data_IF_219954474769
#
_entry.id   IF_219954474769
#
_cell.length_a   1.000
_cell.length_b   1.000
_cell.length_c   1.000
_cell.angle_alpha   90.00
_cell.angle_beta   90.00
_cell.angle_gamma   90.00
#
_symmetry.space_group_name_H-M   'P 1'
#
loop_
_entity.id
_entity.type
_entity.pdbx_description
1 polymer ?
#
# COMPACT_ATOMS: atom_id res chain seq x y z
N UNK A 1 11.38 -9.60 -2.88
CA UNK A 1 11.09 -8.61 -2.38
C UNK A 1 10.29 -8.85 -0.86
N UNK A 2 9.32 -9.39 -1.22
CA UNK A 2 8.23 -9.82 -0.05
C UNK A 2 9.53 -10.30 1.59
N UNK A 3 9.75 -11.62 1.17
CA UNK A 3 10.99 -11.55 2.18
C UNK A 3 11.69 -10.86 2.74
N UNK A 4 12.85 -10.51 2.14
CA UNK A 4 13.51 -9.26 2.32
C UNK A 4 12.88 -7.75 2.84
N UNK A 5 11.62 -7.46 2.33
CA UNK A 5 10.81 -6.46 3.52
C UNK A 5 10.63 -6.99 4.48
N UNK A 6 9.80 -7.80 4.68
CA UNK A 6 9.91 -8.72 6.18
C UNK A 6 11.27 -8.68 6.83
N UNK A 7 11.98 -9.25 6.47
CA UNK A 7 13.17 -9.54 7.27
C UNK A 7 14.12 -8.01 8.21
N UNK A 8 13.35 -6.89 6.66
CA UNK A 8 14.37 -5.66 7.27
C UNK A 8 13.27 -4.73 8.55
N UNK A 9 12.03 -5.14 8.02
CA UNK A 9 10.99 -4.91 9.37
C UNK A 9 11.19 -5.14 10.38
N UNK A 10 11.65 -7.27 10.46
CA UNK A 10 12.55 -7.62 12.14
C UNK A 10 13.37 -6.86 12.16
N UNK A 11 14.37 -6.10 11.76
CA UNK A 11 15.43 -5.49 12.49
C UNK A 11 15.04 -4.49 12.65
N UNK A 12 13.97 -3.36 12.10
CA UNK A 12 13.57 -2.31 12.31
C UNK A 12 12.83 -2.56 13.84
N UNK A 13 11.90 -3.25 14.30
CA UNK A 13 11.69 -4.02 15.48
C UNK A 13 12.37 -3.84 16.16
N UNK A 14 13.17 -5.07 16.18
CA UNK A 14 14.15 -5.03 17.43
C UNK A 14 15.48 -4.32 17.54
N UNK A 15 15.23 -2.91 16.29
CA UNK A 15 16.05 -1.71 17.11
C UNK A 15 15.21 -0.92 18.07
N UNK A 16 13.88 -0.82 18.01
CA UNK A 16 13.49 0.16 18.97
C UNK A 16 12.91 -0.28 20.22
N UNK A 17 14.09 -0.17 20.92
CA UNK A 17 14.26 -0.23 22.68
C UNK A 17 13.86 0.76 22.92
N UNK A 18 13.77 1.86 22.58
CA UNK A 18 13.65 3.05 23.42
C UNK A 18 11.90 3.15 22.85
N UNK A 19 10.85 2.54 22.29
CA UNK A 19 10.01 2.68 22.04
C UNK A 19 9.24 1.61 22.56
N UNK A 20 9.49 0.15 22.41
CA UNK A 20 8.68 -0.69 22.80
C UNK A 20 9.83 -1.70 23.69
N UNK A 21 8.86 -2.50 24.46
CA UNK A 21 10.16 -2.73 25.61
C UNK A 21 10.12 -4.43 24.84
N UNK A 22 11.31 -5.32 25.81
CA UNK A 22 11.04 -6.49 24.97
C UNK A 22 10.52 -7.29 24.92
N UNK A 23 9.01 -7.53 25.59
CA UNK A 23 7.82 -8.61 25.41
C UNK A 23 6.82 -7.77 24.11
N UNK A 24 6.63 -6.37 24.49
CA UNK A 24 6.30 -5.86 23.11
C UNK A 24 7.18 -6.35 21.49
N UNK A 25 8.54 -5.89 21.85
CA UNK A 25 9.12 -6.40 20.13
C UNK A 25 9.10 -7.75 19.73
N UNK A 26 9.02 -8.91 20.63
CA UNK A 26 8.82 -10.09 20.93
C UNK A 26 7.59 -10.69 20.24
N UNK A 27 6.29 -10.13 21.29
CA UNK A 27 5.16 -10.08 20.19
C UNK A 27 5.01 -9.56 18.47
N UNK A 28 5.52 -8.35 18.78
CA UNK A 28 5.51 -8.16 17.11
C UNK A 28 6.16 -8.42 16.39
N UNK A 29 7.25 -8.83 16.81
CA UNK A 29 7.84 -10.20 15.90
C UNK A 29 7.01 -11.42 15.14
N UNK A 30 6.93 -12.02 16.23
CA UNK A 30 5.68 -13.10 15.81
C UNK A 30 4.63 -12.74 15.32
N UNK A 31 4.39 -11.10 15.50
CA UNK A 31 2.84 -11.06 14.41
C UNK A 31 3.39 -11.09 13.18
N UNK A 32 5.15 -10.69 13.37
CA UNK A 32 4.99 -10.26 11.24
C UNK A 32 5.79 -11.71 10.70
N UNK A 33 6.13 -12.37 12.15
CA UNK A 33 6.30 -13.71 11.30
C UNK A 33 5.42 -14.45 10.76
N UNK A 34 4.04 -14.62 11.47
CA UNK A 34 2.90 -14.91 10.78
C UNK A 34 2.41 -14.83 9.85
N UNK A 35 2.55 -12.81 9.53
CA UNK A 35 2.09 -12.35 8.73
C UNK A 35 1.91 -13.27 7.32
N UNK A 36 0.68 -13.71 6.74
CA UNK A 36 0.87 -13.96 5.32
C UNK A 36 0.81 -13.12 4.37
N UNK A 37 1.58 -13.42 3.15
CA UNK A 37 1.27 -12.72 1.88
C UNK A 37 -0.35 -13.89 0.99
N UNK A 38 -0.80 -13.38 0.89
CA UNK A 38 -2.17 -14.17 -0.18
C UNK A 38 -2.05 -13.54 -1.55
N UNK A 39 -2.34 -13.87 -2.55
CA UNK A 39 -2.16 -13.64 -3.72
C UNK A 39 -3.80 -13.84 -4.00
N UNK A 40 -4.92 -13.89 -3.02
CA UNK A 40 -6.40 -14.05 -3.49
C UNK A 40 -6.92 -13.83 -1.92
N UNK A 41 -7.44 -13.18 -1.71
CA UNK A 41 -8.46 -13.38 -0.40
C UNK A 41 -9.96 -12.96 -1.08
N UNK A 42 -10.41 -14.21 -1.24
CA UNK A 42 -11.61 -14.56 -1.69
C UNK A 42 -12.92 -14.82 -1.13
N UNK A 43 -13.22 -14.29 -0.06
CA UNK A 43 -14.30 -14.68 1.11
C UNK A 43 -15.47 -14.98 0.19
N UNK A 44 -16.23 -14.76 -0.39
CA UNK A 44 -17.18 -14.07 -1.64
C UNK A 44 -17.55 -14.84 -3.11
N UNK A 45 -16.12 -16.10 -3.36
CA UNK A 45 -15.88 -16.53 -4.47
C UNK A 45 -16.01 -15.85 -5.79
N UNK A 46 -15.67 -14.22 -5.61
CA UNK A 46 -16.50 -13.49 -6.72
C UNK A 46 -15.34 -13.39 -7.66
N UNK A 47 -14.22 -14.42 -7.63
CA UNK A 47 -12.73 -14.35 -8.67
C UNK A 47 -13.60 -16.34 -9.50
N UNK A 48 -14.49 -17.05 -8.51
CA UNK A 48 -14.81 -17.74 -9.26
C UNK A 48 -15.30 -17.62 -10.65
N UNK A 49 -14.78 -18.05 -12.12
CA UNK A 49 -15.62 -17.21 -13.16
C UNK A 49 -16.63 -18.30 -13.67
N UNK A 50 -17.04 -19.70 -13.47
CA UNK A 50 -18.26 -20.14 -13.37
C UNK A 50 -19.69 -20.03 -12.18
N UNK A 51 -19.05 -19.43 -11.05
CA UNK A 51 -20.05 -18.16 -10.19
C UNK A 51 -20.03 -17.16 -10.71
N UNK A 52 -19.97 -16.20 -10.96
CA UNK A 52 -20.19 -14.76 -11.99
C UNK A 52 -20.69 -15.09 -13.08
N UNK A 53 -20.25 -16.33 -14.02
CA UNK A 53 -21.10 -16.15 -15.01
C UNK A 53 -22.36 -16.97 -14.56
N UNK A 54 -22.58 -17.56 -13.55
CA UNK A 54 -23.70 -18.02 -13.45
C UNK A 54 -24.74 -17.13 -12.71
N UNK A 55 -23.89 -16.15 -12.36
CA UNK A 55 -24.48 -14.73 -11.00
C UNK A 55 -24.78 -13.71 -12.30
N UNK A 56 -24.51 -13.53 -13.27
CA UNK A 56 -24.49 -12.34 -14.73
C UNK A 56 -25.70 -12.63 -15.34
N UNK A 57 -25.88 -14.66 -15.73
CA UNK A 57 -26.28 -14.90 -16.67
C UNK A 57 -27.78 -13.95 -16.85
N UNK A 58 -28.78 -14.31 -15.38
CA UNK A 58 -30.16 -13.97 -15.59
C UNK A 58 -30.33 -11.87 -15.86
N UNK A 59 -29.33 -10.99 -15.52
CA UNK A 59 -29.21 -10.07 -15.62
C UNK A 59 -29.73 -9.39 -17.22
N UNK A 60 -29.15 -10.38 -17.89
CA UNK A 60 -30.49 -10.04 -19.38
C UNK A 60 -29.79 -8.44 -19.91
N UNK A 61 -28.56 -8.35 -20.05
CA UNK A 61 -28.07 -7.48 -21.14
C UNK A 61 -27.19 -8.00 -22.15
N UNK A 62 -27.52 -7.47 -23.53
CA UNK A 62 -27.29 -7.72 -24.92
C UNK A 62 -26.41 -6.10 -24.99
N UNK A 63 -25.89 -6.70 -26.21
CA UNK A 63 -24.17 -5.52 -27.04
C UNK A 63 -25.32 -4.47 -27.67
N UNK A 64 -26.74 -4.79 -28.19
CA UNK A 64 -27.68 -3.96 -28.96
C UNK A 64 -28.62 -3.15 -27.61
N UNK A 65 -28.41 -3.73 -26.34
CA UNK A 65 -29.56 -3.12 -25.92
C UNK A 65 -29.23 -1.47 -25.59
N UNK A 66 -30.24 -0.56 -25.41
CA UNK A 66 -29.75 1.11 -25.08
C UNK A 66 -29.24 0.99 -23.49
N UNK A 67 -28.39 1.88 -23.12
CA UNK A 67 -27.72 2.50 -21.57
C UNK A 67 -29.23 2.81 -20.98
N UNK A 68 -30.20 3.54 -21.53
CA UNK A 68 -31.30 3.82 -20.71
C UNK A 68 -31.83 2.51 -20.29
N UNK A 69 -32.41 1.70 -21.30
CA UNK A 69 -32.86 0.37 -20.90
C UNK A 69 -32.47 -0.74 -20.02
N UNK A 70 -31.05 -0.92 -20.03
CA UNK A 70 -29.64 -1.31 -19.29
C UNK A 70 -30.32 -0.90 -17.50
N UNK A 71 -30.04 0.60 -17.56
CA UNK A 71 -30.03 1.53 -16.19
C UNK A 71 -31.56 0.53 -15.60
N UNK A 72 -32.50 0.81 -16.56
CA UNK A 72 -33.75 0.68 -15.81
C UNK A 72 -33.89 -0.96 -15.27
N UNK A 73 -33.55 -1.57 -16.12
CA UNK A 73 -33.47 -3.50 -16.23
C UNK A 73 -32.60 -3.25 -14.80
N UNK A 74 -31.40 -2.66 -14.28
CA UNK A 74 -30.49 -2.85 -13.35
C UNK A 74 -31.08 -2.20 -12.27
N UNK A 75 -31.65 -1.03 -12.27
CA UNK A 75 -32.72 -0.73 -11.41
C UNK A 75 -33.74 -1.39 -10.28
N UNK A 76 -34.11 -1.69 -11.39
CA UNK A 76 -35.42 -2.87 -11.30
C UNK A 76 -35.18 -3.86 -10.81
N UNK A 77 -33.74 -4.95 -11.04
CA UNK A 77 -33.24 -6.25 -10.76
C UNK A 77 -32.92 -5.82 -9.40
N UNK A 78 -32.20 -4.66 -9.00
CA UNK A 78 -31.72 -4.13 -7.87
C UNK A 78 -32.75 -4.51 -6.80
N UNK A 79 -34.02 -4.12 -6.54
CA UNK A 79 -35.20 -3.48 -5.94
C UNK A 79 -35.74 -5.22 -5.60
N UNK A 80 -35.18 -6.16 -6.61
CA UNK A 80 -35.77 -7.09 -6.00
C UNK A 80 -35.11 -7.95 -4.70
N UNK A 81 -36.18 -8.84 -4.38
CA UNK A 81 -35.65 -9.72 -2.89
C UNK A 81 -34.73 -10.66 -3.50
N UNK A 82 -32.95 -10.13 -3.28
CA UNK A 82 -31.97 -10.95 -2.89
C UNK A 82 -31.53 -11.73 -1.69
N UNK A 83 -31.90 -13.29 -2.38
CA UNK A 83 -31.10 -13.96 -1.20
C UNK A 83 -29.59 -13.46 -0.15
N UNK A 84 -29.79 -13.17 1.36
CA UNK A 84 -28.72 -12.80 1.66
C UNK A 84 -27.84 -13.49 1.51
N UNK A 85 -26.24 -13.64 0.76
CA UNK A 85 -24.84 -14.40 1.09
C UNK A 85 -25.05 -15.00 -0.93
N UNK A 86 -26.37 -14.48 -1.26
CA UNK A 86 -26.12 -15.18 -3.02
C UNK A 86 -25.20 -14.33 -3.26
N UNK A 87 -24.62 -14.29 -5.02
CA UNK A 87 -23.73 -13.50 -5.76
C UNK A 87 -24.52 -12.54 -6.11
N UNK A 88 -26.47 -12.34 -6.32
CA UNK A 88 -26.72 -11.20 -6.69
C UNK A 88 -26.96 -10.55 -5.59
N UNK A 89 -27.34 -11.09 -4.67
CA UNK A 89 -27.44 -10.08 -3.24
C UNK A 89 -26.10 -9.13 -3.54
N UNK A 90 -25.03 -9.99 -3.39
CA UNK A 90 -23.27 -8.80 -3.24
C UNK A 90 -23.10 -7.99 -4.39
N UNK A 91 -23.68 -8.10 -5.36
CA UNK A 91 -23.35 -7.92 -7.09
C UNK A 91 -24.75 -6.24 -7.01
N UNK A 92 -25.65 -6.42 -6.37
CA UNK A 92 -26.57 -5.19 -6.14
C UNK A 92 -26.59 -4.88 -5.10
N UNK A 93 -25.85 -5.27 -3.73
CA UNK A 93 -24.64 -4.50 -2.33
C UNK A 93 -23.02 -4.03 -2.90
N UNK A 94 -22.97 -3.66 -4.00
CA UNK A 94 -21.77 -4.45 -4.68
C UNK A 94 -20.65 -2.90 -3.68
N UNK A 95 -21.21 -1.73 -2.80
CA UNK A 95 -20.23 -1.14 -2.05
C UNK A 95 -19.98 -1.35 -0.69
N UNK A 96 -20.41 -2.41 -0.50
CA UNK A 96 -20.49 -3.42 1.02
C UNK A 96 -19.56 -4.39 0.57
N UNK A 97 -19.60 -5.55 -0.66
CA UNK A 97 -19.39 -6.84 -0.77
C UNK A 97 -18.27 -6.78 -1.72
N UNK A 98 -17.95 -5.73 -3.18
CA UNK A 98 -17.39 -5.93 -4.47
C UNK A 98 -16.63 -4.66 -3.94
N UNK A 99 -16.70 -3.66 -3.81
CA UNK A 99 -16.11 -2.34 -3.62
C UNK A 99 -14.70 -2.85 -3.33
N UNK A 100 -14.86 -3.35 -1.87
CA UNK A 100 -12.86 -3.57 -1.45
C UNK A 100 -12.37 -4.73 -2.78
N UNK A 101 -12.96 -5.19 -4.06
CA UNK A 101 -12.44 -5.94 -4.57
C UNK A 101 -11.85 -5.41 -5.78
N UNK A 102 -12.80 -4.44 -6.47
CA UNK A 102 -12.85 -3.37 -7.41
C UNK A 102 -11.68 -2.15 -7.41
N UNK A 103 -11.77 -1.74 -5.81
CA UNK A 103 -11.43 -0.40 -5.31
C UNK A 103 -9.89 -0.86 -4.93
N UNK A 104 -9.69 -1.18 -3.95
CA UNK A 104 -8.46 -1.79 -3.33
C UNK A 104 -7.51 -2.85 -4.37
N UNK A 105 -6.05 -2.11 -4.59
CA UNK A 105 -5.28 -2.18 -5.35
C UNK A 105 -4.44 -3.62 -4.53
N UNK A 106 -4.10 -2.91 -3.35
CA UNK A 106 -3.60 -4.25 -2.12
C UNK A 106 -4.46 -3.76 -0.60
N UNK A 107 -4.48 -4.90 0.27
CA UNK A 107 -5.09 -4.34 1.59
C UNK A 107 -4.73 -5.60 2.71
N UNK A 108 -3.98 -4.85 3.78
CA UNK A 108 -4.16 -5.91 4.63
C UNK A 108 -5.43 -6.12 6.02
N UNK A 109 -5.63 -7.32 6.06
CA UNK A 109 -6.67 -7.82 6.82
C UNK A 109 -6.38 -8.26 8.06
N UNK A 110 -6.48 -6.96 9.29
CA UNK A 110 -6.40 -7.34 10.49
C UNK A 110 -6.41 -8.52 11.34
N UNK A 111 -8.18 -9.08 10.62
CA UNK A 111 -8.55 -10.36 11.43
C UNK A 111 -7.93 -11.66 11.24
N UNK A 112 -7.21 -11.64 9.61
CA UNK A 112 -6.43 -12.86 9.30
C UNK A 112 -5.15 -12.63 9.71
N UNK A 113 -4.79 -11.72 10.07
CA UNK A 113 -3.30 -11.13 9.38
C UNK A 113 -2.54 -11.45 8.16
N UNK A 114 -3.59 -11.03 7.29
CA UNK A 114 -3.25 -11.35 5.98
C UNK A 114 -3.53 -10.15 5.19
N UNK A 115 -2.06 -9.82 4.22
CA UNK A 115 -1.90 -8.89 3.36
C UNK A 115 -2.27 -9.36 2.20
N UNK A 116 -2.74 -8.80 1.12
CA UNK A 116 -3.32 -8.89 -0.39
C UNK A 116 -3.01 -8.19 -1.40
N UNK A 117 -2.65 -8.21 -2.38
CA UNK A 117 -3.01 -7.47 -3.63
C UNK A 117 -3.95 -8.18 -4.71
N UNK A 118 -4.34 -7.55 -5.90
CA UNK A 118 -5.67 -7.65 -6.96
C UNK A 118 -4.91 -9.19 -7.38
N UNK A 119 -5.80 -9.84 -7.43
CA UNK A 119 -5.96 -11.52 -7.56
C UNK A 119 -5.16 -11.79 -8.72
N UNK A 120 -5.95 -11.52 -10.22
CA UNK A 120 -6.78 -11.50 -11.18
C UNK A 120 -5.47 -11.63 -12.48
N UNK A 121 -4.70 -11.12 -12.17
CA UNK A 121 -3.39 -10.89 -12.89
C UNK A 121 -2.09 -12.24 -13.04
N UNK A 122 -2.06 -13.03 -11.38
CA UNK A 122 -1.48 -14.19 -11.24
C UNK A 122 -1.80 -15.35 -10.64
N UNK A 123 -2.77 -15.52 -11.65
CA UNK A 123 -3.36 -17.57 -11.06
C UNK A 123 -3.37 -17.48 -12.98
N UNK A 124 -4.04 -19.31 -12.60
CA UNK A 124 -4.36 -20.10 -14.35
C UNK A 124 -5.69 -19.50 -14.74
N UNK A 125 -5.93 -19.90 -16.07
CA UNK A 125 -5.20 -19.81 -16.93
C UNK A 125 -4.28 -18.29 -17.31
N UNK A 126 -3.75 -17.01 -17.01
CA UNK A 126 -3.61 -16.07 -17.04
C UNK A 126 -1.99 -15.98 -16.99
N UNK A 127 -1.78 -16.50 -15.85
CA UNK A 127 -0.03 -16.67 -15.19
C UNK A 127 -0.19 -17.87 -15.07
N UNK A 128 0.71 -18.73 -15.08
CA UNK A 128 1.60 -19.99 -14.35
C UNK A 128 2.92 -19.53 -14.71
N UNK A 129 4.08 -19.73 -13.16
CA UNK A 129 5.58 -19.65 -13.29
C UNK A 129 5.34 -21.14 -14.14
N UNK A 130 4.93 -22.13 -14.78
CA UNK A 130 5.14 -22.88 -14.98
C UNK A 130 4.99 -22.85 -16.94
N UNK A 131 4.01 -21.87 -17.11
CA UNK A 131 4.07 -21.64 -18.79
C UNK A 131 4.93 -21.22 -19.61
N UNK A 132 5.29 -21.09 -20.78
CA UNK A 132 6.20 -20.93 -21.88
C UNK A 132 5.79 -19.39 -21.75
N UNK A 133 7.07 -18.66 -21.43
CA UNK A 133 7.40 -17.42 -21.37
C UNK A 133 6.51 -16.94 -23.11
N UNK A 134 6.36 -16.79 -23.79
CA UNK A 134 5.52 -16.83 -24.59
C UNK A 134 3.88 -16.93 -24.68
N UNK A 135 3.00 -17.70 -23.74
CA UNK A 135 2.41 -18.01 -23.35
C UNK A 135 1.87 -17.09 -22.08
N UNK A 136 3.02 -16.78 -21.41
CA UNK A 136 2.63 -15.79 -20.16
C UNK A 136 2.32 -14.35 -21.51
N UNK A 137 3.72 -14.12 -21.91
CA UNK A 137 3.18 -12.90 -22.71
C UNK A 137 2.13 -12.72 -23.52
N UNK A 138 1.39 -13.71 -24.51
CA UNK A 138 0.25 -13.05 -24.95
C UNK A 138 -1.03 -12.76 -24.36
N UNK A 139 -1.08 -13.68 -23.37
CA UNK A 139 -2.12 -14.30 -22.48
C UNK A 139 -2.00 -13.28 -21.24
N UNK A 140 -1.08 -12.95 -20.53
CA UNK A 140 -0.65 -11.87 -19.68
C UNK A 140 -0.94 -10.45 -20.28
N UNK A 141 -0.22 -10.63 -21.59
CA UNK A 141 -0.31 -9.40 -21.91
C UNK A 141 -0.94 -8.39 -22.46
N UNK A 142 -1.82 -8.90 -23.19
CA UNK A 142 -3.50 -8.23 -23.53
C UNK A 142 -4.57 -7.67 -22.16
N UNK A 143 -4.51 -8.77 -21.31
CA UNK A 143 -5.25 -8.75 -20.17
C UNK A 143 -4.54 -7.70 -19.34
N UNK A 144 -3.21 -7.87 -19.31
CA UNK A 144 -2.12 -6.89 -18.58
C UNK A 144 -2.51 -5.49 -19.17
N UNK A 145 -2.30 -5.63 -20.17
CA UNK A 145 -2.98 -4.18 -20.91
C UNK A 145 -4.13 -3.17 -20.45
N UNK A 146 -5.35 -4.44 -20.38
CA UNK A 146 -6.24 -3.90 -19.75
C UNK A 146 -6.46 -3.57 -18.24
N UNK A 147 -6.29 -4.45 -17.69
CA UNK A 147 -5.54 -4.27 -16.09
C UNK A 147 -4.65 -3.62 -15.31
N UNK A 148 -3.65 -3.38 -16.07
CA UNK A 148 -2.84 -2.27 -16.25
C UNK A 148 -2.61 -1.07 -15.64
N UNK A 149 -3.47 -0.43 -16.64
CA UNK A 149 -4.58 0.59 -16.03
C UNK A 149 -4.73 0.83 -14.48
N UNK A 150 -5.02 0.05 -13.30
CA UNK A 150 -4.96 -0.17 -12.76
C UNK A 150 -3.67 -0.67 -11.91
N UNK A 151 -2.42 -0.84 -11.95
CA UNK A 151 -1.51 -1.90 -11.10
C UNK A 151 0.00 -1.18 -12.05
N UNK A 152 -0.16 -1.53 -13.21
CA UNK A 152 1.01 -1.43 -13.57
C UNK A 152 1.30 0.02 -14.45
N UNK A 153 2.91 0.63 -14.34
CA UNK A 153 3.67 1.89 -14.75
C UNK A 153 2.86 2.84 -13.95
N UNK A 154 3.24 3.31 -12.59
CA UNK A 154 5.14 3.23 -12.46
C UNK A 154 5.31 2.71 -11.48
N UNK A 155 4.05 1.67 -10.83
CA UNK A 155 4.45 1.02 -10.02
C UNK A 155 5.48 -0.61 -9.98
N UNK A 156 5.80 -1.29 -11.09
CA UNK A 156 6.29 -2.36 -10.78
C UNK A 156 6.66 -2.65 -12.79
N UNK A 157 7.64 -2.72 -12.39
CA UNK A 157 7.98 -3.96 -14.15
C UNK A 157 9.32 -5.30 -13.77
N UNK A 158 9.10 -6.11 -14.83
CA UNK A 158 10.12 -7.08 -14.82
C UNK A 158 11.33 -6.49 -15.86
N UNK A 159 11.23 -5.10 -16.44
CA UNK A 159 11.86 -4.70 -17.55
C UNK A 159 12.79 -3.58 -16.51
N UNK A 160 11.90 -3.11 -15.11
CA UNK A 160 12.69 -1.73 -14.63
C UNK A 160 14.15 -2.95 -13.60
N UNK A 161 14.80 -1.80 -13.48
CA UNK A 161 15.70 -1.68 -12.48
C UNK A 161 14.75 -2.21 -11.25
N UNK A 162 15.97 -3.38 -10.07
CA UNK A 162 14.82 -3.19 -8.82
C UNK A 162 15.13 -1.80 -8.49
N UNK A 163 15.68 -0.99 -8.71
CA UNK A 163 15.29 -0.10 -7.73
C UNK A 163 13.92 0.92 -8.26
N UNK A 164 13.76 0.89 -8.91
CA UNK A 164 11.99 1.75 -9.40
C UNK A 164 11.05 0.82 -8.51
N UNK A 165 10.97 -0.60 -9.20
CA UNK A 165 10.21 -1.58 -8.28
C UNK A 165 10.34 -1.65 -6.73
N UNK A 166 11.86 -1.52 -6.16
CA UNK A 166 11.52 -1.19 -4.20
C UNK A 166 11.22 -0.04 -4.24
N UNK A 167 11.38 0.80 -5.28
CA UNK A 167 10.78 2.17 -4.78
C UNK A 167 8.95 2.44 -5.17
N UNK A 168 8.57 1.35 -5.89
CA UNK A 168 7.27 1.49 -6.54
C UNK A 168 6.51 0.43 -5.48
N UNK A 169 6.15 -0.68 -5.67
CA UNK A 169 5.31 -1.83 -5.32
C UNK A 169 6.01 -2.35 -3.89
N UNK A 170 7.33 -2.26 -4.09
CA UNK A 170 7.90 -2.45 -3.04
C UNK A 170 7.78 -1.50 -1.47
N UNK A 171 7.54 -0.05 -1.79
CA UNK A 171 7.25 0.40 -1.36
C UNK A 171 5.84 0.59 -0.47
N UNK A 172 4.71 0.01 -1.90
CA UNK A 172 3.59 -0.36 -0.99
C UNK A 172 3.43 -1.32 0.04
N UNK A 173 3.94 -2.71 -0.59
CA UNK A 173 4.52 -3.82 0.31
C UNK A 173 4.99 -3.60 1.95
N UNK A 174 5.88 -2.68 1.77
CA UNK A 174 5.58 -2.43 3.03
C UNK A 174 5.39 -1.80 3.69
N UNK A 175 4.25 -0.09 3.44
CA UNK A 175 2.86 0.32 3.70
C UNK A 175 1.55 -0.62 4.16
N UNK A 176 1.61 -1.51 3.53
CA UNK A 176 0.05 -2.25 3.72
C UNK A 176 0.86 -3.25 5.05
N UNK A 177 2.38 -4.00 5.12
CA UNK A 177 2.56 -4.40 6.25
C UNK A 177 2.59 -3.88 7.63
N UNK A 178 2.38 -2.34 7.41
CA UNK A 178 2.72 -1.67 8.51
C UNK A 178 1.38 -1.57 8.97
N UNK A 179 0.55 -1.54 8.19
CA UNK A 179 -1.01 -1.24 8.79
C UNK A 179 -1.21 -2.35 9.96
N UNK A 180 -0.93 -3.10 10.09
CA UNK A 180 -0.35 -4.33 10.92
C UNK A 180 0.13 -4.03 12.32
N UNK A 181 0.63 -3.16 12.02
CA UNK A 181 1.56 -2.12 13.13
C UNK A 181 1.38 -1.08 13.88
N UNK A 182 0.41 -0.07 13.05
CA UNK A 182 0.56 1.47 13.10
C UNK A 182 -0.56 2.33 13.47
N UNK A 183 -2.23 1.00 13.95
CA UNK A 183 -3.23 1.22 13.91
C UNK A 183 -3.42 2.16 15.15
N UNK A 184 -4.14 3.72 15.19
CA UNK A 184 -4.31 5.07 15.94
C UNK A 184 -5.45 4.69 16.93
N UNK A 185 -5.75 3.46 16.61
CA UNK A 185 -6.98 2.58 17.84
C UNK A 185 -6.07 2.18 18.73
N UNK A 186 -5.01 1.58 18.43
CA UNK A 186 -4.05 0.23 19.34
C UNK A 186 -5.53 -0.89 19.53
N UNK A 187 -6.44 -0.77 19.15
CA UNK A 187 -7.61 -1.94 19.17
C UNK A 187 -7.03 -3.14 18.35
N UNK A 188 -6.59 -2.69 16.90
CA UNK A 188 -6.55 -3.59 16.60
C UNK A 188 -4.97 -3.94 16.51
N UNK A 189 -4.42 -4.03 17.63
CA UNK A 189 -3.18 -4.98 18.02
C UNK A 189 -3.86 -6.33 18.81
N UNK A 190 -4.96 -6.49 18.05
CA UNK A 190 -5.74 -7.67 18.70
C UNK A 190 -4.89 -9.03 18.50
N UNK A 191 -4.70 -9.31 19.58
CA UNK A 191 -3.58 -10.75 19.55
C UNK A 191 -4.34 -11.56 18.73
N UNK A 192 -3.55 -12.64 17.88
CA UNK A 192 -3.59 -14.08 17.91
C UNK A 192 -5.01 -14.88 17.81
N UNK A 193 -5.50 -14.91 18.60
CA UNK A 193 -6.74 -15.78 19.13
C UNK A 193 -8.33 -15.28 19.09
N UNK A 194 -8.40 -13.95 18.32
CA UNK A 194 -9.67 -13.30 17.92
C UNK A 194 -10.47 -12.67 19.12
N UNK A 195 -9.58 -13.07 20.74
CA UNK A 195 -10.09 -12.51 21.58
C UNK A 195 -9.82 -10.91 22.30
N UNK A 196 -8.74 -10.53 21.43
CA UNK A 196 -8.96 -8.68 21.46
C UNK A 196 -7.53 -8.48 22.32
N UNK A 197 -6.14 -9.11 23.35
CA UNK A 197 -5.58 -8.67 23.99
C UNK A 197 -4.85 -8.45 23.16
N UNK A 198 -3.94 -7.00 23.65
CA UNK A 198 -3.27 -6.07 23.23
C UNK A 198 -1.76 -6.89 23.67
N UNK A 199 -0.84 -6.78 21.88
CA UNK A 199 0.67 -7.17 22.12
C UNK A 199 1.43 -6.38 22.34
N UNK A 200 1.40 -5.58 22.76
CA UNK A 200 2.04 -3.88 23.20
C UNK A 200 1.80 -4.02 24.80
N UNK A 201 2.96 -3.26 25.40
CA UNK A 201 2.46 -2.97 27.10
C UNK A 201 2.30 -1.50 26.91
N UNK A 202 1.65 -1.24 27.68
CA UNK A 202 1.09 0.34 28.12
C UNK A 202 1.92 1.28 28.31
N UNK A 203 3.28 1.05 28.44
CA UNK A 203 4.17 2.34 28.20
C UNK A 203 5.21 1.91 26.80
N UNK A 204 4.85 1.05 25.91
CA UNK A 204 5.37 0.77 24.89
C UNK A 204 4.34 1.85 23.78
N UNK A 205 2.60 1.62 24.46
CA UNK A 205 1.94 2.15 23.70
C UNK A 205 2.22 4.16 24.06
N UNK A 206 2.08 3.96 25.23
CA UNK A 206 3.04 5.81 25.69
C UNK A 206 4.30 6.37 25.22
N UNK A 207 5.09 5.31 24.81
CA UNK A 207 6.18 5.72 24.27
C UNK A 207 5.83 5.82 22.42
N UNK A 208 5.12 5.19 22.08
CA UNK A 208 4.83 5.31 20.77
C UNK A 208 3.98 6.14 20.61
N UNK A 209 3.43 7.08 21.55
CA UNK A 209 2.05 8.02 21.06
C UNK A 209 2.53 9.24 21.20
N UNK A 210 3.87 9.22 22.25
CA UNK A 210 4.90 10.34 22.05
C UNK A 210 5.76 10.34 20.92
N UNK A 211 5.73 9.48 19.86
CA UNK A 211 6.46 9.31 18.39
C UNK A 211 5.90 9.73 17.39
N UNK A 212 4.17 9.68 17.66
CA UNK A 212 3.36 10.00 16.56
C UNK A 212 2.92 11.27 16.76
N UNK A 213 2.77 11.54 17.99
CA UNK A 213 2.70 13.37 17.91
C UNK A 213 3.58 14.37 16.94
N UNK A 214 4.37 13.79 16.75
CA UNK A 214 5.09 14.50 16.13
C UNK A 214 4.82 14.69 14.45
N UNK A 215 3.79 12.92 14.14
CA UNK A 215 3.43 13.09 12.35
C UNK A 215 2.07 14.02 12.76
N UNK A 216 1.39 14.05 13.62
CA UNK A 216 0.10 14.83 13.72
C UNK A 216 0.35 16.46 13.76
N UNK A 217 1.55 16.93 13.89
CA UNK A 217 1.87 18.24 13.97
C UNK A 217 2.40 18.59 12.83
N UNK A 218 3.28 17.87 12.13
CA UNK A 218 4.49 17.95 10.96
C UNK A 218 2.91 18.14 9.66
N UNK A 219 1.88 16.92 9.59
CA UNK A 219 1.06 17.02 8.64
C UNK A 219 0.19 17.51 8.68
N UNK A 220 -0.30 18.37 9.92
CA UNK A 220 -1.57 19.03 10.70
C UNK A 220 -1.38 20.86 9.85
N UNK A 221 0.65 20.66 10.02
CA UNK A 221 0.91 22.16 9.37
C UNK A 221 0.78 22.64 7.96
N UNK A 222 0.06 21.13 7.25
CA UNK A 222 0.58 21.21 5.60
C UNK A 222 -0.66 21.60 5.01
N UNK A 223 -0.53 22.16 3.63
CA UNK A 223 -1.65 23.53 3.36
C UNK A 223 -1.63 22.23 1.86
N UNK A 224 -2.64 21.69 1.45
CA UNK A 224 -2.67 21.38 -0.29
C UNK A 224 -2.76 22.44 -0.79
N UNK A 225 -2.19 22.21 -2.15
CA UNK A 225 -1.90 23.05 -3.01
C UNK A 225 -2.42 23.94 -3.49
N UNK A 226 -3.78 23.59 -4.11
CA UNK A 226 -5.12 24.14 -4.45
C UNK A 226 -5.94 24.65 -3.61
N UNK A 227 -6.40 24.02 -2.76
CA UNK A 227 -7.64 24.19 -2.19
C UNK A 227 -6.97 24.78 -1.20
N UNK A 228 -5.65 25.33 -0.48
CA UNK A 228 -5.45 25.66 0.52
C UNK A 228 -5.54 25.05 2.00
N UNK A 229 -6.41 24.16 2.02
CA UNK A 229 -7.29 23.33 3.17
C UNK A 229 -6.28 22.85 3.46
N UNK A 230 -6.17 23.23 5.06
CA UNK A 230 -5.13 22.54 6.06
C UNK A 230 -5.34 21.11 5.86
N UNK A 231 -4.39 19.88 6.00
CA UNK A 231 -4.63 18.94 6.34
C UNK A 231 -5.15 18.25 7.54
N UNK A 232 -5.65 17.46 8.30
CA UNK A 232 -5.71 16.98 9.45
C UNK A 232 -4.74 15.89 9.67
N UNK A 233 -3.64 16.24 10.44
CA UNK A 233 -3.14 15.21 10.79
C UNK A 233 -3.56 13.93 11.56
N UNK A 234 -4.16 14.38 12.71
CA UNK A 234 -5.03 13.12 13.58
C UNK A 234 -5.32 12.47 12.31
N UNK A 235 -6.42 12.76 11.87
CA UNK A 235 -7.56 11.81 11.32
C UNK A 235 -6.58 10.74 9.94
N UNK A 236 -5.01 11.57 9.50
CA UNK A 236 -4.48 10.79 8.10
C UNK A 236 -3.42 10.25 8.87
N UNK A 237 -3.45 10.00 10.12
CA UNK A 237 -1.77 9.34 11.04
C UNK A 237 -1.26 8.09 10.74
N UNK A 238 -2.37 7.17 10.88
CA UNK A 238 -2.40 5.88 10.43
C UNK A 238 -1.29 5.96 8.78
N UNK A 239 -1.92 6.40 7.98
CA UNK A 239 -1.42 6.58 6.43
C UNK A 239 0.16 7.11 5.95
N UNK A 240 0.04 8.32 7.16
CA UNK A 240 1.39 8.28 7.06
C UNK A 240 2.32 8.29 7.90
N UNK A 241 1.93 7.36 8.92
CA UNK A 241 3.05 6.78 9.60
C UNK A 241 3.37 5.29 8.91
N UNK A 242 2.28 4.33 7.64
CA UNK A 242 2.46 3.39 6.81
C UNK A 242 3.76 3.87 5.77
N UNK A 243 2.95 5.57 5.12
CA UNK A 243 3.98 5.96 4.28
C UNK A 243 5.44 5.87 4.77
N UNK A 244 5.70 7.09 5.66
CA UNK A 244 7.24 6.92 6.18
C UNK A 244 7.94 5.69 6.56
N UNK A 245 7.52 4.89 7.09
CA UNK A 245 7.78 3.53 7.51
C UNK A 245 8.26 2.70 6.22
N UNK A 246 7.30 2.99 5.62
CA UNK A 246 6.80 1.64 4.43
C UNK A 246 8.27 1.81 3.50
N UNK A 247 8.34 3.53 3.27
CA UNK A 247 9.72 3.86 2.62
C UNK A 247 10.80 3.50 3.22
N UNK A 248 11.29 3.61 4.88
CA UNK A 248 12.16 3.15 5.47
C UNK A 248 12.54 1.68 5.26
N UNK A 249 11.28 0.79 5.45
CA UNK A 249 11.82 -0.29 5.05
C UNK A 249 11.91 -1.11 3.67
N UNK A 250 11.42 -0.56 2.55
CA UNK A 250 11.53 -0.78 1.26
C UNK A 250 12.89 -0.35 0.59
N UNK A 251 13.08 0.74 1.45
CA UNK A 251 14.74 1.54 1.18
C UNK A 251 16.05 0.35 1.51
N UNK A 252 15.64 0.06 2.94
CA UNK A 252 16.70 -0.65 3.35
C UNK A 252 16.75 -2.02 2.93
N UNK A 253 15.81 -2.56 2.45
CA UNK A 253 15.54 -3.74 1.93
C UNK A 253 16.31 -3.88 0.30
N UNK A 254 16.51 -2.92 -0.37
CA UNK A 254 16.38 -2.37 -1.81
C UNK A 254 17.95 -2.17 -1.55
N UNK A 255 18.37 -1.66 -0.50
CA UNK A 255 20.26 -1.28 -0.41
C UNK A 255 20.65 -2.64 -0.61
N UNK A 256 20.17 -3.83 0.88
CA UNK A 256 20.44 -4.97 1.39
C UNK A 256 20.84 -5.87 -0.17
N UNK A 257 19.63 -5.71 -0.86
CA UNK A 257 19.49 -6.10 -2.21
C UNK A 257 20.95 -5.40 -3.44
N UNK A 258 21.15 -4.59 -3.30
CA UNK A 258 22.00 -3.92 -4.07
C UNK A 258 23.35 -4.63 -3.73
N UNK A 259 23.42 -4.52 -2.34
CA UNK A 259 25.08 -4.66 -1.78
C UNK A 259 25.09 -6.15 -2.09
N UNK A 260 23.77 -7.02 -1.99
CA UNK A 260 23.74 -8.60 -2.43
C UNK A 260 24.11 -8.67 -3.95
N UNK A 261 24.49 -7.86 -4.60
CA UNK A 261 24.56 -8.12 -6.19
C UNK A 261 25.66 -7.39 -6.65
N UNK A 262 26.75 -6.81 -5.66
CA UNK A 262 28.23 -6.07 -5.67
C UNK A 262 27.74 -4.76 -6.09
N UNK A 263 26.74 -4.11 -5.20
CA UNK A 263 26.76 -2.49 -5.60
C UNK A 263 26.51 -1.72 -6.38
N UNK A 264 25.84 -2.85 -8.21
CA UNK A 264 25.53 -2.02 -9.23
C UNK A 264 24.53 -2.90 -10.08
N UNK A 265 23.87 -2.16 -10.14
CA UNK A 265 22.28 -2.42 -11.42
C UNK A 265 22.75 -1.60 -12.93
N UNK A 266 22.01 -2.24 -14.01
CA UNK A 266 21.37 -1.80 -15.18
C UNK A 266 21.16 -0.55 -14.96
N UNK A 267 21.99 0.19 -15.55
CA UNK A 267 21.66 1.67 -15.78
C UNK A 267 20.30 2.11 -16.93
N UNK A 268 19.54 2.68 -16.45
CA UNK A 268 18.26 3.61 -17.51
C UNK A 268 19.12 4.58 -18.29
N UNK A 269 18.90 4.13 -19.77
CA UNK A 269 18.96 4.58 -21.03
C UNK A 269 18.69 6.06 -20.67
N UNK A 270 19.50 7.02 -21.20
CA UNK A 270 19.35 8.36 -20.82
C UNK A 270 18.27 8.98 -19.33
N UNK A 271 19.20 8.43 -18.28
CA UNK A 271 19.47 8.94 -17.70
C UNK A 271 20.12 8.28 -16.37
N UNK A 272 21.44 7.92 -16.61
CA UNK A 272 22.27 7.70 -16.79
C UNK A 272 23.54 8.10 -15.16
N UNK A 273 23.17 9.20 -15.04
CA UNK A 273 23.61 10.49 -14.09
C UNK A 273 22.56 9.88 -12.61
N UNK A 274 21.98 9.32 -12.72
CA UNK A 274 21.27 8.99 -11.70
C UNK A 274 21.58 7.84 -10.97
N UNK A 275 22.05 7.80 -9.69
CA UNK A 275 22.54 7.07 -9.05
C UNK A 275 21.21 5.29 -8.64
N UNK A 276 21.61 4.07 -8.31
CA UNK A 276 20.63 3.05 -8.24
C UNK A 276 20.00 3.45 -6.75
N UNK A 277 20.50 4.41 -5.64
CA UNK A 277 19.66 4.92 -4.56
C UNK A 277 18.93 5.64 -4.95
N UNK A 278 19.07 6.64 -5.99
CA UNK A 278 18.54 8.37 -6.64
C UNK A 278 17.21 7.27 -7.35
N UNK A 279 17.45 6.63 -7.70
CA UNK A 279 15.98 5.43 -9.12
C UNK A 279 15.26 4.91 -7.97
N UNK A 280 15.49 4.38 -6.65
CA UNK A 280 14.63 3.56 -5.83
C UNK A 280 13.42 5.36 -5.18
N UNK A 281 14.42 6.67 -4.90
CA UNK A 281 12.96 7.82 -4.34
C UNK A 281 12.44 8.29 -5.70
N UNK A 282 12.87 7.96 -6.77
CA UNK A 282 12.39 8.47 -7.72
C UNK A 282 11.46 7.10 -8.38
N UNK A 283 11.47 6.01 -8.01
CA UNK A 283 10.11 4.95 -8.04
C UNK A 283 9.68 5.41 -7.05
N UNK A 284 9.38 5.87 -5.91
CA UNK A 284 8.77 6.22 -4.93
C UNK A 284 7.97 7.27 -5.19
N UNK A 285 8.52 8.19 -5.63
CA UNK A 285 7.86 9.38 -6.17
C UNK A 285 6.92 9.18 -7.59
N UNK A 286 7.30 8.26 -8.44
CA UNK A 286 6.18 8.06 -9.48
C UNK A 286 5.15 7.40 -9.25
N UNK A 287 4.89 6.81 -7.81
CA UNK A 287 3.81 5.71 -7.34
C UNK A 287 2.63 6.46 -6.81
N UNK A 288 3.26 8.18 -6.32
CA UNK A 288 1.83 8.44 -5.92
C UNK A 288 1.74 10.03 -7.37
N UNK A 289 2.46 10.02 -8.14
CA UNK A 289 2.17 10.92 -9.49
C UNK A 289 0.81 10.95 -9.95
N UNK A 290 -0.18 11.99 -9.41
CA UNK A 290 -1.11 11.83 -9.81
C UNK A 290 -1.47 13.72 -10.11
N UNK A 291 -3.17 13.84 -11.25
CA UNK A 291 -3.72 15.32 -10.95
C UNK A 291 -4.91 14.46 -10.85
N UNK A 292 -5.44 15.54 -9.54
CA UNK A 292 -7.06 15.88 -9.25
C UNK A 292 -7.31 17.61 -9.70
N UNK A 293 -8.41 17.18 -9.87
CA UNK A 293 -9.66 18.40 -10.02
C UNK A 293 -9.50 19.28 -8.62
N UNK A 294 -10.17 20.27 -8.17
CA UNK A 294 -10.18 20.65 -7.12
C UNK A 294 -11.20 20.55 -6.16
N UNK A 295 -12.32 19.91 -6.77
CA UNK A 295 -13.54 19.68 -6.35
C UNK A 295 -13.30 18.25 -5.86
N UNK A 296 -12.24 17.64 -6.45
CA UNK A 296 -11.89 16.46 -5.94
C UNK A 296 -11.47 16.25 -4.55
N UNK A 297 -10.46 17.33 -5.30
CA UNK A 297 -9.34 17.91 -3.71
C UNK A 297 -9.84 18.62 -2.61
N UNK A 298 -10.94 18.91 -2.86
CA UNK A 298 -12.03 19.33 -1.70
C UNK A 298 -12.57 18.03 -0.52
N UNK A 299 -13.10 17.84 -1.50
CA UNK A 299 -13.76 16.09 -0.72
C UNK A 299 -12.19 15.27 -0.12
N UNK A 300 -11.56 15.03 -0.61
CA UNK A 300 -10.18 14.46 -0.11
C UNK A 300 -9.85 14.51 1.15
N UNK A 301 -10.08 16.37 1.18
CA UNK A 301 -9.57 16.53 2.79
C UNK A 301 -9.78 15.80 3.75
N UNK A 302 -11.33 15.41 3.40
CA UNK A 302 -12.19 14.57 5.11
C UNK A 302 -11.54 13.00 4.62
N UNK A 303 -10.66 12.26 3.30
CA UNK A 303 -10.04 11.25 3.38
C UNK A 303 -9.07 10.87 4.45
N UNK A 304 -8.93 9.22 4.66
CA UNK A 304 -8.09 9.04 6.00
C UNK A 304 -6.23 9.31 4.89
N UNK A 305 -6.11 8.95 3.56
CA UNK A 305 -5.22 9.29 2.86
C UNK A 305 -4.94 11.16 2.61
N UNK A 306 -3.81 11.71 3.17
CA UNK A 306 -3.32 12.99 2.54
C UNK A 306 -2.93 13.13 0.97
N UNK A 307 -3.71 14.19 0.31
CA UNK A 307 -3.11 14.52 -0.86
C UNK A 307 -1.89 13.92 -1.45
N UNK A 308 -1.24 13.47 -2.20
CA UNK A 308 -0.20 12.40 -2.96
C UNK A 308 0.63 13.44 -2.95
N UNK A 309 0.72 14.67 -3.30
CA UNK A 309 2.14 15.33 -3.46
C UNK A 309 2.34 15.79 -1.66
N UNK A 310 1.32 16.12 -0.85
CA UNK A 310 2.07 16.31 0.35
C UNK A 310 2.53 14.68 0.64
N UNK A 311 1.96 13.35 0.99
CA UNK A 311 2.74 12.25 1.18
C UNK A 311 3.96 12.21 0.45
N UNK A 312 4.17 12.01 -0.58
CA UNK A 312 5.32 12.30 -1.21
C UNK A 312 6.50 13.19 -0.79
N UNK A 313 6.56 14.04 -0.70
CA UNK A 313 7.10 15.30 0.17
C UNK A 313 7.30 15.16 1.70
N UNK A 314 6.51 14.96 2.15
CA UNK A 314 6.57 15.22 3.90
C UNK A 314 7.22 14.01 4.57
N UNK A 315 7.20 12.69 3.49
CA UNK A 315 7.54 11.05 3.84
C UNK A 315 9.04 11.10 3.13
N UNK A 316 9.33 11.85 2.51
CA UNK A 316 10.77 12.01 1.63
C UNK A 316 11.74 13.13 2.60
N UNK A 317 10.63 14.34 2.99
CA UNK A 317 11.79 15.15 4.08
C UNK A 317 12.17 14.21 5.34
N UNK A 318 11.31 13.93 5.78
CA UNK A 318 11.33 13.17 6.86
C UNK A 318 12.60 11.60 6.63
N UNK A 319 12.94 11.38 5.76
CA UNK A 319 14.12 10.10 5.30
C UNK A 319 15.56 11.01 5.04
N UNK A 320 16.43 10.91 5.97
CA UNK A 320 17.66 11.30 6.02
C UNK A 320 18.71 10.87 4.44
N UNK A 321 18.12 9.40 4.23
CA UNK A 321 18.94 8.84 3.12
C UNK A 321 18.30 9.59 2.04
N UNK A 322 17.36 9.98 1.82
CA UNK A 322 17.08 10.70 0.29
C UNK A 322 17.86 12.32 0.72
N UNK A 323 17.62 12.77 1.41
CA UNK A 323 18.29 13.86 1.88
C UNK A 323 19.51 13.68 1.15
N UNK A 324 20.43 13.12 1.63
CA UNK A 324 22.07 12.61 1.02
C UNK A 324 21.88 12.33 0.05
N UNK A 325 21.33 11.39 -0.04
CA UNK A 325 20.93 10.71 -1.94
C UNK A 325 21.35 11.91 -3.05
N UNK A 326 19.95 13.05 -2.73
CA UNK A 326 20.25 14.02 -3.45
C UNK A 326 20.86 15.69 -3.23
N UNK A 327 21.72 14.91 -2.18
CA UNK A 327 22.57 16.24 -1.31
C UNK A 327 21.68 17.52 -1.10
N UNK A 328 20.26 17.64 -0.69
CA UNK A 328 19.39 18.38 -0.04
C UNK A 328 20.03 19.40 1.08
N UNK A 329 20.06 21.21 0.61
CA UNK A 329 20.82 21.43 2.10
C UNK A 329 19.82 21.30 3.33
N UNK A 330 20.22 21.81 4.30
CA UNK A 330 19.81 21.60 5.70
C UNK A 330 19.10 22.35 5.54
N UNK A 331 17.76 22.54 6.33
CA UNK A 331 16.39 23.68 6.28
C UNK A 331 15.77 23.54 4.71
N UNK A 332 16.38 23.24 4.01
CA UNK A 332 15.50 23.20 2.32
C UNK A 332 14.13 22.50 2.84
N UNK A 333 13.13 22.64 2.24
CA UNK A 333 11.80 22.44 2.12
C UNK A 333 12.08 20.67 2.38
N UNK A 334 12.93 19.92 1.48
CA UNK A 334 13.33 18.53 1.59
C UNK A 334 14.00 17.91 2.44
N UNK A 335 14.37 18.71 3.26
CA UNK A 335 15.83 18.51 4.24
C UNK A 335 15.57 19.42 5.54
N UNK A 336 14.22 19.05 6.46
CA UNK A 336 14.03 20.05 7.27
C UNK A 336 14.55 19.79 8.55
N UNK A 337 15.32 20.24 9.76
CA UNK A 337 16.05 20.12 10.75
C UNK A 337 14.89 19.77 11.53
N UNK A 338 14.08 19.00 11.67
CA UNK A 338 13.10 18.32 12.55
C UNK A 338 12.88 17.35 11.75
N UNK A 339 12.52 15.74 11.94
CA UNK A 339 12.17 15.16 10.67
C UNK A 339 11.53 13.58 11.98
N UNK A 340 10.32 13.65 11.57
CA UNK A 340 9.44 12.90 12.79
C UNK A 340 9.61 11.45 11.73
N UNK A 341 10.16 10.59 13.12
CA UNK A 341 10.55 9.46 12.69
C UNK A 341 10.01 8.11 14.49
N UNK A 342 9.15 7.49 13.61
CA UNK A 342 8.43 6.14 14.75
C UNK A 342 9.84 5.54 14.68
N UNK A 343 10.25 4.62 13.39
CA UNK A 343 11.18 3.79 13.18
C UNK A 343 13.00 4.33 13.19
N UNK A 344 13.02 4.92 14.15
CA UNK A 344 14.38 5.50 13.85
C UNK A 344 15.89 4.48 14.67
N UNK A 345 16.74 4.88 13.60
CA UNK A 345 18.02 3.83 14.68
C UNK A 345 18.38 4.58 15.19
N UNK A 346 18.68 4.09 16.41
CA UNK A 346 20.46 4.68 17.57
C UNK A 346 21.67 4.93 16.90
N UNK A 347 21.87 4.65 15.51
CA UNK A 347 23.49 4.61 15.29
C UNK A 347 23.02 6.10 14.02
N UNK A 348 22.39 6.71 13.67
CA UNK A 348 22.70 7.83 13.31
C UNK A 348 22.63 9.24 14.34
N UNK A 349 23.75 9.21 14.78
CA UNK A 349 24.24 10.67 15.09
C UNK A 349 25.63 11.07 14.24
#
# INVERSE_FOLDING_TARGET
MIKRIKEEFRLIIDEKKNIFDKESRDNLLKKLDETEFKKKIDFLDTSSILLMETCYKDIGISENDNIEEILINMESLSKMNHTKGSCSYNIFNYKKYLNRFVNFNAFYSPLLNVFSTSSNALVEPWFSRYFPHALNYGSIGFVIAHEILHVVEPWFSRYFPHALNYGGIGFVIAHEILHAFDNVRFKIIYGWDKKGELIVTPESIKNFKKKVECFVKQYGDQRESITKKNINGTLTLHENIADNGGLKIAHRAYMKYLQSIGGKETKVPGFENFTSEQFFFIGNGRTLCVHKSKEYLEKQINDPHTPAEIRTNVALSNYKPFSDAFNCKLHSGMNPGNKCEVWKNQKQN
#
